data_IF_846090847144
#
_entry.id   IF_846090847144
#
_cell.length_a   1.000
_cell.length_b   1.000
_cell.length_c   1.000
_cell.angle_alpha   90.00
_cell.angle_beta   90.00
_cell.angle_gamma   90.00
#
_symmetry.space_group_name_H-M   'P 1'
#
loop_
_entity.id
_entity.type
_entity.pdbx_description
1 polymer ?
#
# COMPACT_ATOMS: atom_id res chain seq x y z
N UNK A 1 -14.91 22.63 34.37
CA UNK A 1 -14.52 21.05 34.57
C UNK A 1 -13.90 20.11 33.19
N UNK A 2 -12.65 19.96 34.39
CA UNK A 2 -11.67 19.34 33.18
C UNK A 2 -12.52 17.41 33.02
N UNK A 3 -12.78 16.94 32.12
CA UNK A 3 -13.33 15.73 32.31
C UNK A 3 -11.67 15.10 31.45
N UNK A 4 -11.15 14.34 32.80
CA UNK A 4 -9.68 13.65 32.10
C UNK A 4 -10.01 12.60 31.06
N UNK A 5 -9.45 13.09 30.03
CA UNK A 5 -9.22 12.06 28.89
C UNK A 5 -8.65 10.76 30.04
N UNK A 6 -9.63 9.45 30.02
CA UNK A 6 -8.98 8.56 30.32
C UNK A 6 -8.02 7.76 29.12
N UNK A 7 -6.44 8.23 29.53
CA UNK A 7 -6.04 7.69 28.68
C UNK A 7 -5.66 5.85 28.78
N UNK A 8 -6.23 5.27 27.09
CA UNK A 8 -6.33 3.85 27.21
C UNK A 8 -4.77 3.65 27.44
N UNK A 9 -4.06 3.14 28.13
CA UNK A 9 -2.80 2.44 28.07
C UNK A 9 -2.51 1.52 28.08
N UNK A 10 -2.40 0.81 26.62
CA UNK A 10 -1.85 -0.36 25.84
C UNK A 10 -0.49 -0.63 26.99
N UNK A 11 -0.45 -1.56 27.98
CA UNK A 11 0.53 -2.20 29.00
C UNK A 11 1.08 -3.60 28.87
N UNK A 12 -0.10 -4.33 28.15
CA UNK A 12 0.05 -5.69 28.40
C UNK A 12 -0.17 -6.85 27.12
N UNK A 13 0.23 -7.80 26.72
CA UNK A 13 0.04 -8.97 26.06
C UNK A 13 -1.55 -8.79 25.75
N UNK A 14 -2.17 -9.09 26.45
CA UNK A 14 -3.25 -9.06 26.41
C UNK A 14 -4.19 -8.26 26.21
N UNK A 15 -3.78 -6.69 25.98
CA UNK A 15 -4.30 -5.58 25.13
C UNK A 15 -4.10 -6.14 23.74
N UNK A 16 -2.38 -6.23 23.47
CA UNK A 16 -2.61 -6.41 22.12
C UNK A 16 -3.41 -7.36 21.31
N UNK A 17 -3.55 -8.23 21.90
CA UNK A 17 -4.56 -9.75 21.81
C UNK A 17 -5.99 -9.04 21.46
N UNK A 18 -6.22 -8.14 22.13
CA UNK A 18 -8.04 -7.89 21.63
C UNK A 18 -8.34 -6.93 20.83
N UNK A 19 -6.90 -6.83 20.07
CA UNK A 19 -7.00 -6.20 18.70
C UNK A 19 -6.90 -7.16 17.46
N UNK A 20 -6.48 -8.14 17.94
CA UNK A 20 -6.62 -9.81 16.86
C UNK A 20 -8.03 -9.79 16.32
N UNK A 21 -8.10 -10.47 15.28
CA UNK A 21 -9.41 -11.33 14.68
C UNK A 21 -10.01 -11.86 16.14
N UNK A 22 -11.05 -12.21 16.56
CA UNK A 22 -11.86 -12.30 17.58
C UNK A 22 -11.88 -14.01 17.58
N UNK A 23 -11.54 -15.20 16.52
CA UNK A 23 -11.81 -16.22 16.12
C UNK A 23 -10.56 -16.65 16.24
N UNK A 24 -9.15 -15.88 15.92
CA UNK A 24 -7.55 -16.28 16.04
C UNK A 24 -7.16 -17.66 16.31
N UNK A 25 -7.71 -18.10 17.29
CA UNK A 25 -6.83 -19.12 17.69
C UNK A 25 -7.82 -20.49 17.08
N UNK A 26 -9.15 -20.20 17.21
CA UNK A 26 -9.59 -21.65 16.20
C UNK A 26 -9.33 -21.56 15.05
N UNK A 27 -9.18 -20.50 14.54
CA UNK A 27 -8.15 -20.80 12.98
C UNK A 27 -6.69 -20.70 12.89
N UNK A 28 -6.07 -20.70 14.06
CA UNK A 28 -4.89 -21.27 14.53
C UNK A 28 -4.41 -23.11 14.25
N UNK A 29 -5.98 -23.06 15.00
CA UNK A 29 -5.93 -24.95 15.16
C UNK A 29 -6.86 -25.58 13.76
N UNK A 30 -7.15 -24.68 12.59
CA UNK A 30 -8.02 -25.03 11.48
C UNK A 30 -6.08 -25.13 10.72
N UNK A 31 -5.37 -24.57 11.16
CA UNK A 31 -4.32 -24.58 10.16
C UNK A 31 -2.72 -24.97 11.00
N UNK A 32 -3.42 -26.09 12.17
CA UNK A 32 -2.61 -26.82 12.35
C UNK A 32 -1.09 -26.23 12.89
N UNK A 33 -1.22 -24.97 13.25
CA UNK A 33 0.40 -24.09 13.02
C UNK A 33 0.99 -24.56 14.43
N UNK A 34 0.67 -25.11 15.25
CA UNK A 34 1.63 -26.06 15.80
C UNK A 34 2.15 -27.67 16.25
N UNK A 35 1.95 -27.91 14.83
CA UNK A 35 1.95 -29.68 14.47
C UNK A 35 3.80 -29.55 14.54
N UNK A 36 4.13 -30.30 15.37
CA UNK A 36 5.24 -30.73 15.42
C UNK A 36 5.98 -30.07 16.30
N UNK A 37 5.46 -29.21 17.04
CA UNK A 37 6.00 -28.55 18.18
C UNK A 37 7.02 -29.60 19.42
N UNK A 38 7.73 -29.52 19.72
CA UNK A 38 8.48 -30.64 20.98
C UNK A 38 8.63 -29.70 22.31
N UNK A 39 8.72 -28.79 22.31
CA UNK A 39 8.95 -28.02 23.61
C UNK A 39 7.73 -27.17 24.17
N UNK A 40 7.78 -25.89 23.34
CA UNK A 40 6.47 -24.97 23.99
C UNK A 40 5.16 -25.36 23.19
N UNK A 41 4.63 -25.71 23.53
CA UNK A 41 2.55 -25.97 22.66
C UNK A 41 1.57 -24.88 22.96
N UNK A 42 2.20 -24.05 23.54
CA UNK A 42 1.21 -22.71 23.94
C UNK A 42 1.55 -21.99 22.80
N UNK A 43 0.22 -22.01 22.18
CA UNK A 43 -0.24 -20.75 21.02
C UNK A 43 0.12 -19.25 21.18
N UNK A 44 -0.31 -19.00 22.17
CA UNK A 44 -0.44 -18.08 22.93
C UNK A 44 1.20 -17.56 22.67
N UNK A 45 1.94 -18.31 23.56
CA UNK A 45 3.30 -17.83 24.09
C UNK A 45 3.93 -18.07 22.35
N UNK A 46 3.56 -18.86 22.05
CA UNK A 46 4.33 -18.97 20.32
C UNK A 46 3.96 -17.77 19.32
N UNK A 47 2.91 -16.93 19.63
CA UNK A 47 2.33 -15.93 18.48
C UNK A 47 3.11 -14.85 19.40
N UNK A 48 3.06 -14.85 20.51
CA UNK A 48 3.72 -14.00 21.45
C UNK A 48 5.53 -13.44 20.93
N UNK A 49 5.83 -14.92 21.13
CA UNK A 49 7.30 -14.54 20.44
C UNK A 49 7.41 -14.36 19.49
N UNK A 50 6.50 -14.74 18.17
CA UNK A 50 6.88 -14.85 16.91
C UNK A 50 6.34 -12.94 16.35
N UNK A 51 5.16 -12.22 17.60
CA UNK A 51 4.92 -10.89 17.52
C UNK A 51 6.63 -10.16 17.81
N UNK A 52 7.12 -10.63 18.89
CA UNK A 52 8.60 -9.96 19.24
C UNK A 52 9.28 -10.32 18.47
N UNK A 53 9.77 -11.13 17.17
CA UNK A 53 10.51 -11.09 16.23
C UNK A 53 10.00 -10.59 15.32
N UNK A 54 8.76 -10.38 14.73
CA UNK A 54 8.34 -9.64 13.88
C UNK A 54 8.52 -7.82 14.07
N UNK A 55 7.80 -7.62 14.92
CA UNK A 55 7.54 -6.29 15.44
C UNK A 55 9.03 -5.25 16.16
N UNK A 56 9.68 -6.07 16.61
CA UNK A 56 11.12 -5.19 17.20
C UNK A 56 12.35 -5.70 16.60
N UNK A 57 12.20 -5.94 15.58
CA UNK A 57 13.28 -5.63 14.72
C UNK A 57 14.62 -6.70 15.02
N UNK A 58 14.88 -7.99 15.68
CA UNK A 58 15.60 -8.74 16.57
C UNK A 58 15.75 -9.69 15.52
N UNK A 59 16.79 -10.61 15.70
CA UNK A 59 17.21 -11.49 14.84
C UNK A 59 16.49 -12.88 15.16
N UNK A 60 16.39 -13.77 14.96
CA UNK A 60 15.95 -14.69 15.34
C UNK A 60 16.73 -15.45 16.91
N UNK A 61 17.71 -15.75 16.76
CA UNK A 61 18.99 -15.75 17.74
C UNK A 61 18.31 -15.40 18.91
N UNK A 62 18.25 -14.03 18.93
CA UNK A 62 17.78 -12.35 19.89
C UNK A 62 16.71 -12.75 20.05
N UNK A 63 15.66 -13.05 19.55
CA UNK A 63 14.15 -13.00 20.39
C UNK A 63 14.32 -14.80 21.09
N UNK A 64 14.94 -15.84 20.38
CA UNK A 64 14.69 -17.19 21.03
C UNK A 64 15.57 -16.81 22.42
N UNK A 65 17.01 -15.86 22.60
CA UNK A 65 17.47 -15.93 24.08
C UNK A 65 16.61 -15.22 25.13
N UNK A 66 16.06 -13.82 24.61
CA UNK A 66 14.93 -12.80 25.21
C UNK A 66 13.84 -13.86 25.76
N UNK A 67 13.35 -14.34 25.01
CA UNK A 67 12.09 -15.01 25.14
C UNK A 67 12.07 -16.01 26.49
N UNK A 68 13.13 -16.61 26.24
CA UNK A 68 13.57 -17.82 27.39
C UNK A 68 14.21 -17.22 28.30
N UNK A 69 14.97 -15.96 28.60
CA UNK A 69 15.24 -15.04 30.08
C UNK A 69 14.28 -15.00 30.32
N UNK A 70 12.90 -14.51 29.64
CA UNK A 70 12.08 -13.42 30.31
C UNK A 70 11.15 -14.80 30.99
N UNK A 71 11.34 -16.32 30.69
CA UNK A 71 10.14 -17.04 30.91
C UNK A 71 9.03 -17.51 29.79
N UNK A 72 9.10 -16.38 29.11
CA UNK A 72 8.09 -16.38 28.00
C UNK A 72 7.94 -17.78 27.06
N UNK A 73 9.21 -18.09 26.20
CA UNK A 73 8.94 -18.97 25.45
C UNK A 73 10.23 -19.72 25.11
N UNK A 74 10.48 -21.03 25.32
CA UNK A 74 11.30 -21.71 25.17
C UNK A 74 11.43 -22.38 23.65
N UNK A 75 12.76 -22.37 22.70
CA UNK A 75 13.16 -22.77 21.62
C UNK A 75 14.25 -22.93 21.29
N UNK A 76 14.89 -23.62 20.51
CA UNK A 76 15.71 -22.53 19.58
C UNK A 76 15.21 -21.77 17.93
N UNK A 77 16.25 -21.32 17.44
CA UNK A 77 15.62 -20.30 16.64
C UNK A 77 15.30 -20.89 15.07
N UNK A 78 16.05 -22.13 15.03
CA UNK A 78 15.36 -23.00 13.83
C UNK A 78 14.12 -23.58 14.10
N UNK A 79 13.41 -23.72 15.38
CA UNK A 79 12.43 -24.03 15.56
C UNK A 79 11.37 -22.82 15.91
N UNK A 80 11.65 -21.72 16.50
CA UNK A 80 11.08 -20.50 16.07
C UNK A 80 10.19 -20.29 14.20
N UNK A 81 11.35 -20.28 13.57
CA UNK A 81 11.51 -20.22 12.15
C UNK A 81 10.96 -21.43 11.60
N UNK A 82 10.67 -22.63 12.19
CA UNK A 82 10.09 -23.42 11.50
C UNK A 82 8.27 -22.87 11.80
N UNK A 83 8.25 -22.64 13.39
CA UNK A 83 7.08 -22.06 13.89
C UNK A 83 6.70 -20.64 13.05
N UNK A 84 7.29 -19.83 12.47
CA UNK A 84 6.65 -19.05 11.32
C UNK A 84 6.52 -19.57 10.26
N UNK A 85 7.19 -20.32 9.65
CA UNK A 85 6.48 -20.86 8.23
C UNK A 85 4.86 -21.49 8.61
N UNK A 86 5.12 -21.82 9.78
CA UNK A 86 3.84 -22.77 9.66
C UNK A 86 2.39 -21.77 10.10
N UNK A 87 2.70 -20.43 10.75
CA UNK A 87 2.12 -18.92 11.04
C UNK A 87 2.03 -18.36 9.87
N UNK A 88 2.59 -18.58 8.54
CA UNK A 88 2.56 -17.98 7.44
C UNK A 88 0.78 -17.72 7.25
N UNK A 89 0.20 -18.92 6.45
CA UNK A 89 -0.94 -18.72 6.24
C UNK A 89 -2.23 -18.24 7.46
N UNK A 90 -1.99 -18.80 8.37
CA UNK A 90 -2.94 -18.08 9.31
C UNK A 90 -2.43 -16.00 9.34
N UNK A 91 -1.29 -15.85 9.58
CA UNK A 91 -1.76 -14.15 9.18
C UNK A 91 -2.18 -14.05 8.26
N UNK A 92 -1.73 -14.49 7.06
CA UNK A 92 -2.43 -14.34 5.53
C UNK A 92 -3.86 -14.04 5.71
N UNK A 93 -4.23 -15.03 6.39
CA UNK A 93 -6.05 -15.60 6.41
C UNK A 93 -6.18 -14.07 7.70
N UNK A 94 -5.57 -14.13 8.71
CA UNK A 94 -6.22 -13.10 9.80
C UNK A 94 -5.64 -11.14 9.12
N UNK A 95 -4.86 -11.38 8.29
CA UNK A 95 -4.70 -10.13 7.67
C UNK A 95 -5.87 -9.90 6.11
N UNK A 96 -6.60 -10.77 5.88
CA UNK A 96 -8.12 -10.55 4.93
C UNK A 96 -9.08 -10.06 6.48
N UNK A 97 -9.37 -10.24 7.18
CA UNK A 97 -10.25 -10.23 8.52
C UNK A 97 -10.42 -8.94 8.38
N UNK A 98 -9.02 -8.51 8.84
CA UNK A 98 -8.81 -6.89 9.17
C UNK A 98 -9.52 -5.67 8.35
N UNK A 99 -8.97 -6.44 6.52
CA UNK A 99 -9.46 -6.05 5.87
C UNK A 99 -11.42 -6.09 6.05
N UNK A 100 -11.42 -6.79 6.16
CA UNK A 100 -13.16 -7.12 5.56
C UNK A 100 -14.03 -6.32 6.87
N UNK A 101 -13.72 -5.83 8.14
CA UNK A 101 -14.04 -5.62 9.00
C UNK A 101 -14.32 -4.03 9.28
N UNK A 102 -13.67 -3.60 8.31
CA UNK A 102 -13.48 -1.76 7.83
C UNK A 102 -14.53 -1.26 6.71
N UNK A 103 -15.42 -1.66 6.14
CA UNK A 103 -16.31 -1.52 4.95
C UNK A 103 -17.17 -0.57 5.27
N UNK A 104 -17.04 0.27 6.41
CA UNK A 104 -18.33 1.57 6.48
C UNK A 104 -17.58 3.02 6.63
N UNK A 105 -16.99 3.39 5.53
CA UNK A 105 -17.09 4.90 5.49
C UNK A 105 -16.39 5.32 4.59
N UNK A 106 -17.33 5.61 3.52
CA UNK A 106 -17.34 6.23 2.18
C UNK A 106 -17.80 7.85 2.75
N UNK A 107 -17.02 8.72 2.82
CA UNK A 107 -17.50 10.39 2.92
C UNK A 107 -17.82 11.02 1.88
N UNK A 108 -17.72 10.31 0.96
CA UNK A 108 -17.83 10.86 -0.57
C UNK A 108 -19.30 10.01 -0.61
N UNK A 109 -20.59 10.68 -0.25
CA UNK A 109 -22.15 10.14 0.00
C UNK A 109 -21.98 8.45 -1.57
N UNK A 110 -21.92 7.71 -0.98
CA UNK A 110 -21.93 5.67 -1.36
C UNK A 110 -20.75 5.67 -2.52
N UNK A 111 -19.77 6.39 -2.35
CA UNK A 111 -17.90 6.30 -3.39
C UNK A 111 -17.34 5.06 -2.53
N UNK A 112 -16.73 4.11 -3.11
CA UNK A 112 -15.66 3.88 -2.19
C UNK A 112 -14.51 4.30 -3.46
N UNK A 113 -14.25 5.13 -2.74
CA UNK A 113 -12.35 5.73 -3.56
C UNK A 113 -11.49 5.25 -3.05
N UNK A 114 -10.45 3.98 -3.85
CA UNK A 114 -9.16 3.63 -3.43
C UNK A 114 -7.97 4.32 -4.07
N UNK A 115 -6.77 4.02 -3.43
CA UNK A 115 -5.68 4.43 -3.78
C UNK A 115 -5.05 3.05 -4.05
N UNK A 116 -4.02 2.95 -5.41
CA UNK A 116 -3.66 1.35 -4.91
C UNK A 116 -2.24 1.82 -5.48
N UNK A 117 -1.22 1.37 -5.47
CA UNK A 117 0.28 1.24 -5.95
C UNK A 117 1.00 -0.49 -5.22
N UNK A 118 2.47 -0.81 -5.99
CA UNK A 118 2.92 -1.86 -5.32
C UNK A 118 4.60 -1.63 -4.91
N UNK A 119 5.17 -1.86 -3.89
CA UNK A 119 6.29 -1.86 -3.98
C UNK A 119 7.17 -3.29 -4.12
N UNK A 120 8.41 -2.94 -4.54
CA UNK A 120 9.51 -4.06 -4.98
C UNK A 120 9.79 -4.19 -3.46
N UNK A 121 10.36 -5.65 -2.88
CA UNK A 121 10.93 -5.73 -1.79
C UNK A 121 11.45 -6.79 -2.09
N UNK A 122 13.07 -6.70 -1.78
CA UNK A 122 14.64 -7.32 -1.71
C UNK A 122 14.89 -8.41 -0.89
N UNK A 123 15.28 -9.17 -1.87
CA UNK A 123 16.12 -10.36 -0.70
C UNK A 123 17.56 -9.69 -0.35
N UNK A 124 18.18 -10.68 0.85
CA UNK A 124 19.44 -10.19 0.83
C UNK A 124 20.72 -10.32 -0.05
N UNK A 125 21.50 -9.45 -0.18
CA UNK A 125 22.57 -10.27 -1.35
C UNK A 125 22.17 -8.98 -2.95
N UNK A 126 23.33 -9.36 -3.85
CA UNK A 126 23.22 -8.46 -5.00
C UNK A 126 21.65 -8.94 -6.05
N UNK A 127 20.84 -10.31 -5.95
CA UNK A 127 19.99 -10.39 -6.63
C UNK A 127 19.25 -9.48 -7.06
N UNK A 128 18.45 -8.64 -6.00
CA UNK A 128 17.55 -7.39 -6.26
C UNK A 128 16.41 -8.37 -5.65
N UNK A 129 15.25 -7.54 -6.22
CA UNK A 129 13.71 -7.51 -5.59
C UNK A 129 13.07 -8.91 -6.14
N UNK A 130 13.03 -9.56 -5.04
CA UNK A 130 12.28 -10.80 -5.06
C UNK A 130 10.77 -10.83 -5.36
N UNK A 131 10.14 -10.02 -4.40
CA UNK A 131 8.48 -10.22 -4.22
C UNK A 131 8.30 -8.13 -4.76
N UNK A 132 7.33 -8.47 -5.45
CA UNK A 132 5.85 -7.36 -5.02
C UNK A 132 4.67 -7.63 -4.46
N UNK A 133 4.63 -6.59 -3.42
CA UNK A 133 3.71 -5.93 -2.81
C UNK A 133 2.67 -5.36 -3.04
N UNK A 134 1.80 -5.52 -3.71
CA UNK A 134 0.50 -4.83 -4.20
C UNK A 134 -0.35 -4.55 -3.12
N UNK A 135 -0.80 -3.16 -2.78
CA UNK A 135 -1.49 -2.82 -1.80
C UNK A 135 -2.52 -1.85 -2.25
N UNK A 136 -3.79 -1.96 -1.81
CA UNK A 136 -4.72 -0.29 -1.80
C UNK A 136 -4.99 -0.17 -0.44
N UNK A 137 -5.75 0.89 -0.36
CA UNK A 137 -6.23 2.09 0.31
C UNK A 137 -7.37 2.52 0.04
N UNK A 138 -8.42 2.62 1.20
CA UNK A 138 -9.76 3.28 1.06
C UNK A 138 -9.36 4.82 1.69
N UNK A 139 -10.18 5.61 0.72
CA UNK A 139 -9.86 7.17 1.65
C UNK A 139 -11.37 7.26 1.71
N UNK A 140 -11.37 8.67 2.54
CA UNK A 140 -10.53 9.55 3.19
C UNK A 140 -9.50 8.95 4.53
N UNK A 141 -10.29 7.21 5.14
CA UNK A 141 -9.73 6.85 6.40
C UNK A 141 -8.57 6.05 6.48
N UNK A 142 -7.79 6.04 5.13
CA UNK A 142 -6.36 5.64 4.66
C UNK A 142 -6.54 4.17 5.31
N UNK A 143 -7.41 3.56 5.22
CA UNK A 143 -7.47 1.83 5.35
C UNK A 143 -7.38 1.36 4.00
N UNK A 144 -6.55 0.39 4.71
CA UNK A 144 -5.89 -0.81 3.78
C UNK A 144 -7.01 -1.99 3.68
N UNK A 145 -7.50 -2.30 2.92
CA UNK A 145 -8.77 -2.88 2.13
C UNK A 145 -8.33 -4.16 1.26
N UNK A 146 -7.18 -4.20 0.65
CA UNK A 146 -6.48 -5.20 0.30
C UNK A 146 -4.73 -5.26 0.08
N UNK A 147 -4.26 -6.47 -0.04
CA UNK A 147 -3.14 -6.69 -0.47
C UNK A 147 -2.85 -7.97 -1.26
N UNK A 148 -2.00 -7.90 -2.07
CA UNK A 148 -1.52 -9.41 -2.40
C UNK A 148 0.09 -9.63 -2.69
N UNK A 149 0.47 -10.40 -2.56
CA UNK A 149 2.38 -10.42 -2.66
C UNK A 149 2.30 -11.62 -4.22
N UNK A 150 3.63 -11.14 -5.17
CA UNK A 150 3.63 -12.05 -6.31
C UNK A 150 5.08 -12.19 -6.41
N UNK A 151 5.56 -12.72 -7.33
CA UNK A 151 7.07 -12.21 -7.68
C UNK A 151 7.38 -11.33 -7.85
N UNK A 152 8.53 -10.58 -8.15
CA UNK A 152 8.82 -9.49 -8.30
C UNK A 152 8.76 -8.99 -10.02
N UNK A 153 9.27 -10.92 -10.89
CA UNK A 153 9.76 -10.87 -12.21
C UNK A 153 8.93 -11.86 -12.65
N UNK A 154 8.04 -11.80 -13.79
CA UNK A 154 7.51 -13.19 -14.35
C UNK A 154 6.04 -12.52 -14.83
N UNK A 155 5.38 -13.91 -16.29
CA UNK A 155 4.23 -12.53 -16.63
C UNK A 155 3.41 -12.85 -15.56
N UNK A 156 2.31 -11.53 -15.95
CA UNK A 156 1.61 -10.91 -14.98
C UNK A 156 1.67 -10.87 -13.56
N UNK A 157 3.12 -10.66 -12.81
CA UNK A 157 3.06 -10.08 -11.72
C UNK A 157 3.30 -8.29 -11.88
N UNK A 158 3.43 -8.04 -13.21
CA UNK A 158 3.70 -6.76 -12.85
C UNK A 158 2.30 -5.32 -12.43
N UNK A 159 2.75 -4.81 -12.22
CA UNK A 159 1.18 -3.46 -11.93
C UNK A 159 0.49 -3.63 -12.70
N UNK A 160 -0.93 -3.79 -11.97
CA UNK A 160 -1.75 -4.41 -12.66
C UNK A 160 -3.40 -3.97 -11.59
N UNK A 161 -3.95 -3.84 -12.26
CA UNK A 161 -5.47 -3.56 -11.79
C UNK A 161 -6.21 -4.96 -11.43
N UNK A 162 -5.50 -6.03 -12.12
CA UNK A 162 -6.17 -7.56 -11.65
C UNK A 162 -5.31 -8.19 -10.68
N UNK A 163 -4.94 -7.42 -9.88
CA UNK A 163 -4.59 -8.03 -8.64
C UNK A 163 -5.10 -7.89 -7.77
N UNK A 164 -6.48 -6.87 -7.69
CA UNK A 164 -7.36 -6.46 -6.62
C UNK A 164 -8.57 -6.83 -7.45
N UNK A 165 -9.24 -7.31 -6.18
CA UNK A 165 -10.97 -7.19 -6.35
C UNK A 165 -12.02 -6.15 -6.56
N UNK A 166 -12.48 -6.09 -7.89
CA UNK A 166 -13.05 -4.85 -7.93
C UNK A 166 -14.65 -5.28 -8.03
N UNK A 167 -15.47 -3.96 -7.54
CA UNK A 167 -16.63 -3.90 -6.93
C UNK A 167 -17.06 -3.36 -7.92
N UNK A 168 -18.38 -3.47 -8.10
CA UNK A 168 -19.38 -2.31 -8.88
C UNK A 168 -19.46 -0.73 -8.37
N UNK A 169 -18.88 0.37 -8.86
CA UNK A 169 -19.11 1.20 -8.57
C UNK A 169 -17.38 2.06 -7.49
N UNK A 170 -16.12 1.01 -7.43
CA UNK A 170 -15.49 1.25 -6.93
C UNK A 170 -14.65 2.25 -8.22
N UNK A 171 -14.25 3.33 -7.42
CA UNK A 171 -13.19 4.65 -7.82
C UNK A 171 -11.78 4.13 -7.86
N UNK A 172 -11.28 3.86 -8.75
CA UNK A 172 -9.59 3.67 -8.64
C UNK A 172 -8.48 4.55 -8.81
N UNK A 173 -7.36 5.04 -8.34
CA UNK A 173 -6.53 5.75 -8.28
C UNK A 173 -4.98 5.28 -8.17
N UNK A 174 -4.80 5.10 -9.84
CA UNK A 174 -2.78 4.51 -9.08
C UNK A 174 -2.17 5.28 -10.42
N UNK A 175 -1.04 5.09 -10.05
CA UNK A 175 0.02 5.61 -10.65
C UNK A 175 0.86 4.96 -12.31
N UNK A 176 1.20 5.72 -12.71
CA UNK A 176 1.68 5.24 -14.54
C UNK A 176 1.79 4.23 -14.94
N UNK A 177 2.35 2.72 -13.79
CA UNK A 177 2.47 1.22 -14.08
C UNK A 177 1.18 0.73 -14.57
N UNK A 178 0.20 1.37 -13.53
CA UNK A 178 -1.55 0.70 -13.88
C UNK A 178 -2.25 1.41 -15.19
N UNK A 179 -1.10 2.16 -15.76
CA UNK A 179 -2.02 2.66 -17.43
C UNK A 179 -1.72 1.90 -18.47
N UNK A 180 -2.63 0.83 -18.30
CA UNK A 180 -2.24 -0.39 -19.33
C UNK A 180 -4.34 -1.03 -19.95
N UNK A 181 -4.03 -0.96 -20.95
CA UNK A 181 -5.51 -1.10 -21.53
C UNK A 181 -6.36 -2.37 -21.15
N UNK A 182 -5.66 -3.22 -20.86
CA UNK A 182 -6.06 -5.05 -20.16
C UNK A 182 -6.81 -4.60 -18.95
N UNK A 183 -5.59 -3.66 -17.89
CA UNK A 183 -5.84 -3.45 -16.62
C UNK A 183 -7.45 -2.16 -16.45
N UNK A 184 -7.50 -1.01 -17.26
CA UNK A 184 -8.76 -0.12 -17.09
C UNK A 184 -9.76 -0.98 -17.95
N UNK A 185 -9.46 -1.95 -18.70
CA UNK A 185 -10.51 -2.85 -19.24
C UNK A 185 -11.35 -3.24 -18.26
N UNK A 186 -10.61 -4.45 -17.30
CA UNK A 186 -10.93 -5.32 -16.27
C UNK A 186 -11.71 -4.14 -15.28
N UNK A 187 -11.06 -3.50 -14.76
CA UNK A 187 -12.21 -2.29 -13.98
C UNK A 187 -13.43 -2.04 -14.47
N UNK A 188 -12.91 -1.60 -15.81
CA UNK A 188 -14.70 -1.60 -16.27
C UNK A 188 -15.52 -2.03 -16.66
N UNK A 189 -14.90 -3.49 -17.36
CA UNK A 189 -15.89 -4.67 -16.92
C UNK A 189 -16.46 -5.50 -16.19
N UNK A 190 -15.80 -4.54 -14.46
CA UNK A 190 -16.24 -5.03 -13.01
C UNK A 190 -17.19 -3.74 -12.74
N UNK A 191 -17.40 -2.97 -13.64
CA UNK A 191 -18.42 -1.69 -13.19
C UNK A 191 -17.61 -0.88 -12.25
N UNK A 192 -16.49 -0.75 -12.61
CA UNK A 192 -15.40 0.17 -11.63
C UNK A 192 -15.02 1.26 -12.51
N UNK A 193 -14.27 2.40 -12.03
CA UNK A 193 -14.08 3.49 -12.47
C UNK A 193 -12.24 3.68 -12.41
N UNK A 194 -11.33 4.45 -12.96
CA UNK A 194 -10.25 4.15 -13.42
C UNK A 194 -9.72 5.80 -13.11
N UNK A 195 -8.51 6.67 -12.13
CA UNK A 195 -8.57 7.79 -12.68
C UNK A 195 -6.78 7.42 -12.60
N UNK A 196 -5.93 7.48 -13.23
CA UNK A 196 -4.45 6.63 -13.71
C UNK A 196 -3.65 7.93 -14.64
N UNK A 197 -2.05 8.02 -13.94
CA UNK A 197 -1.28 8.81 -14.28
C UNK A 197 -1.15 8.42 -16.51
N UNK A 198 -1.30 8.79 -17.11
CA UNK A 198 -0.99 8.57 -18.08
C UNK A 198 0.54 8.31 -18.50
N UNK A 199 0.59 7.10 -18.98
CA UNK A 199 1.56 6.51 -19.60
C UNK A 199 1.03 6.31 -21.54
N UNK A 200 1.98 7.21 -22.00
CA UNK A 200 1.79 7.39 -23.21
C UNK A 200 1.84 6.58 -24.13
N UNK A 201 3.20 5.79 -24.09
CA UNK A 201 3.90 4.84 -25.08
C UNK A 201 2.88 3.43 -24.49
N UNK A 202 1.96 3.20 -23.53
CA UNK A 202 1.37 2.13 -22.56
C UNK A 202 -0.07 1.61 -23.22
N UNK A 203 -0.81 3.12 -23.73
CA UNK A 203 -2.28 3.37 -23.53
C UNK A 203 -2.44 4.08 -25.37
N UNK A 204 -3.17 3.51 -25.96
CA UNK A 204 -3.22 4.49 -27.42
C UNK A 204 -4.50 5.02 -27.20
N UNK A 205 -4.86 6.29 -27.17
CA UNK A 205 -5.61 7.09 -26.97
C UNK A 205 -6.59 6.73 -28.55
N UNK A 206 -7.84 7.41 -28.61
CA UNK A 206 -8.69 7.58 -29.35
C UNK A 206 -9.88 8.67 -29.08
N UNK A 207 -10.11 9.44 -30.22
CA UNK A 207 -11.50 10.29 -29.95
C UNK A 207 -12.50 9.27 -29.97
N UNK A 208 -13.91 10.23 -29.31
CA UNK A 208 -15.14 9.46 -29.02
C UNK A 208 -15.06 8.59 -30.62
N UNK A 209 -15.62 8.98 -31.58
CA UNK A 209 -15.53 8.39 -32.77
C UNK A 209 -14.47 8.00 -33.75
N UNK A 210 -13.62 7.08 -32.65
CA UNK A 210 -13.01 6.20 -33.17
C UNK A 210 -11.27 6.11 -33.91
N UNK A 211 -11.01 7.82 -34.03
CA UNK A 211 -9.83 8.26 -35.08
C UNK A 211 -8.62 8.26 -33.41
N UNK A 212 -7.53 8.40 -34.04
CA UNK A 212 -6.62 8.93 -33.01
C UNK A 212 -6.52 9.91 -32.47
N UNK A 213 -6.41 9.86 -31.30
CA UNK A 213 -6.61 11.31 -30.19
C UNK A 213 -5.11 11.99 -29.98
N UNK A 214 -4.72 13.03 -30.77
CA UNK A 214 -3.51 13.44 -31.28
C UNK A 214 -3.31 14.52 -30.25
N UNK A 215 -3.09 13.50 -28.65
CA UNK A 215 -2.35 14.32 -27.53
C UNK A 215 -1.25 15.33 -27.24
N UNK A 216 -0.40 15.01 -28.49
CA UNK A 216 0.92 16.51 -28.25
C UNK A 216 0.36 17.67 -29.13
N UNK A 217 -0.85 17.86 -29.92
CA UNK A 217 -1.32 18.94 -30.35
C UNK A 217 -2.20 19.32 -29.28
N UNK A 218 -2.89 18.60 -28.74
CA UNK A 218 -3.66 19.38 -27.66
C UNK A 218 -2.76 19.66 -26.79
N UNK A 219 -1.63 19.15 -25.82
CA UNK A 219 -1.45 19.70 -24.90
C UNK A 219 -0.21 21.06 -25.13
N UNK A 220 -0.16 20.97 -26.83
CA UNK A 220 0.56 22.54 -27.03
C UNK A 220 -0.43 23.46 -27.05
N UNK A 221 -1.39 23.53 -26.63
CA UNK A 221 -2.20 24.44 -26.43
C UNK A 221 -2.68 25.02 -25.01
N UNK A 222 -2.02 24.33 -24.12
CA UNK A 222 -2.13 24.84 -23.10
C UNK A 222 -0.32 25.48 -22.65
N UNK A 223 -0.35 26.76 -22.69
CA UNK A 223 1.05 27.51 -22.82
C UNK A 223 1.31 28.11 -21.29
N UNK A 224 0.23 28.21 -20.59
CA UNK A 224 0.37 29.18 -19.35
C UNK A 224 1.01 27.87 -17.79
N UNK A 225 1.69 28.27 -17.25
CA UNK A 225 1.87 27.86 -16.01
C UNK A 225 0.91 27.52 -15.24
N UNK A 226 0.29 26.20 -14.76
CA UNK A 226 -0.97 26.05 -13.91
C UNK A 226 -2.32 26.20 -14.73
N UNK A 227 -2.14 26.37 -15.79
CA UNK A 227 -3.59 25.90 -16.85
C UNK A 227 -3.55 24.54 -16.72
N UNK A 228 -4.97 24.60 -16.75
CA UNK A 228 -5.08 22.69 -16.92
C UNK A 228 -6.51 22.80 -18.18
N UNK A 229 -6.56 21.98 -18.67
CA UNK A 229 -7.21 21.66 -19.52
C UNK A 229 -8.14 19.90 -19.55
N UNK A 230 -8.84 19.60 -20.43
CA UNK A 230 -9.60 18.22 -20.47
C UNK A 230 -10.33 18.09 -21.87
N UNK A 231 -9.95 16.87 -22.17
CA UNK A 231 -10.37 16.75 -23.82
C UNK A 231 -11.32 15.30 -23.34
N UNK A 232 -12.06 14.69 -24.08
CA UNK A 232 -13.03 13.33 -24.39
C UNK A 232 -12.11 12.93 -25.04
N UNK A 233 -12.01 11.11 -24.58
CA UNK A 233 -11.11 10.47 -25.50
C UNK A 233 -12.02 9.12 -24.80
N UNK A 234 -10.93 7.77 -25.63
CA UNK A 234 -11.17 6.52 -25.75
C UNK A 234 -10.33 6.01 -25.64
N UNK A 235 -10.59 4.69 -25.18
CA UNK A 235 -9.61 3.63 -25.07
C UNK A 235 -10.37 2.44 -25.61
N UNK A 236 -9.44 1.42 -26.01
CA UNK A 236 -9.79 0.38 -26.73
C UNK A 236 -9.51 -0.59 -25.97
N UNK A 237 -10.61 -1.65 -25.35
CA UNK A 237 -10.63 -2.98 -24.55
C UNK A 237 -10.01 -4.32 -25.79
N UNK A 238 -8.92 -4.56 -25.31
CA UNK A 238 -7.57 -5.49 -25.88
C UNK A 238 -8.69 -7.09 -26.01
N UNK A 239 -9.33 -7.21 -25.16
CA UNK A 239 -10.16 -8.30 -25.63
C UNK A 239 -11.51 -8.41 -26.14
N UNK A 240 -12.28 -7.25 -26.24
CA UNK A 240 -13.78 -7.17 -26.58
C UNK A 240 -13.33 -5.91 -28.19
N UNK A 241 -12.58 -5.21 -28.06
CA UNK A 241 -12.41 -4.41 -29.31
C UNK A 241 -13.21 -3.09 -29.14
N UNK A 242 -13.80 -2.96 -28.20
CA UNK A 242 -15.03 -1.90 -28.29
C UNK A 242 -14.03 -0.78 -27.52
N UNK A 243 -14.63 0.37 -27.98
CA UNK A 243 -14.07 1.34 -27.27
C UNK A 243 -14.82 1.85 -25.69
N UNK A 244 -13.79 2.21 -24.79
CA UNK A 244 -14.06 2.04 -23.28
C UNK A 244 -14.36 3.91 -23.07
N UNK A 245 -15.13 4.42 -23.18
CA UNK A 245 -15.20 6.17 -23.00
C UNK A 245 -14.53 6.56 -21.79
N UNK A 246 -13.68 7.96 -21.76
CA UNK A 246 -13.10 8.32 -20.68
C UNK A 246 -12.51 9.79 -21.25
N UNK A 247 -11.80 10.19 -19.90
CA UNK A 247 -11.07 11.76 -20.86
C UNK A 247 -9.82 12.07 -20.62
N UNK A 248 -9.01 12.72 -20.90
CA UNK A 248 -7.56 13.36 -20.49
C UNK A 248 -7.64 14.34 -19.48
N UNK A 249 -6.92 14.16 -18.50
CA UNK A 249 -7.28 15.74 -17.63
C UNK A 249 -5.49 16.27 -17.67
N UNK A 250 -4.93 17.33 -18.22
CA UNK A 250 -3.88 17.68 -18.05
C UNK A 250 -3.80 19.26 -17.25
N UNK A 251 -2.49 19.37 -16.59
CA UNK A 251 -2.14 20.59 -15.96
C UNK A 251 -0.64 20.76 -16.60
N UNK A 252 -0.36 22.40 -16.72
CA UNK A 252 1.30 22.36 -16.99
C UNK A 252 1.88 22.89 -15.86
N UNK A 253 2.39 21.98 -15.80
CA UNK A 253 3.71 22.78 -14.38
C UNK A 253 4.54 23.91 -14.44
N UNK A 254 4.68 24.36 -13.39
CA UNK A 254 5.56 25.49 -12.66
C UNK A 254 6.77 25.49 -13.66
N UNK A 255 7.57 26.30 -14.01
CA UNK A 255 8.92 26.38 -14.85
C UNK A 255 10.28 25.10 -13.93
N UNK A 256 9.78 25.70 -13.03
CA UNK A 256 11.06 24.78 -11.59
C UNK A 256 10.60 23.35 -11.97
N UNK A 257 9.46 22.82 -11.91
CA UNK A 257 8.74 21.56 -11.58
C UNK A 257 9.47 20.90 -13.36
N UNK A 258 9.50 21.57 -14.39
CA UNK A 258 9.39 21.39 -15.65
C UNK A 258 10.93 21.27 -15.73
N UNK A 259 11.88 22.08 -15.12
CA UNK A 259 13.39 22.25 -15.13
C UNK A 259 13.67 20.67 -14.35
N UNK A 260 12.84 20.29 -13.41
CA UNK A 260 13.83 19.32 -12.39
C UNK A 260 13.35 18.38 -13.34
N UNK A 261 11.76 18.30 -13.95
CA UNK A 261 11.67 16.89 -15.11
C UNK A 261 12.81 16.38 -16.06
N UNK A 262 12.65 17.35 -16.67
CA UNK A 262 13.88 17.46 -18.00
C UNK A 262 15.23 17.39 -17.36
N UNK A 263 15.73 17.61 -16.38
CA UNK A 263 17.25 17.20 -15.61
C UNK A 263 16.81 16.15 -15.28
N UNK A 264 15.63 15.08 -14.80
CA UNK A 264 15.63 13.68 -14.24
C UNK A 264 15.72 13.08 -15.93
N UNK A 265 14.91 13.58 -17.03
CA UNK A 265 14.97 12.78 -17.96
C UNK A 265 16.10 12.24 -18.44
N UNK A 266 17.34 13.85 -18.51
CA UNK A 266 18.28 13.65 -19.13
C UNK A 266 19.43 12.86 -17.97
N UNK A 267 19.51 12.69 -16.65
CA UNK A 267 19.74 11.53 -16.02
C UNK A 267 19.35 10.24 -16.53
N UNK A 268 17.98 9.95 -16.89
CA UNK A 268 17.78 8.66 -17.25
C UNK A 268 18.25 8.44 -18.62
N UNK A 269 18.42 9.28 -19.83
CA UNK A 269 19.05 8.98 -21.02
C UNK A 269 20.74 8.73 -20.59
N UNK A 270 21.17 8.89 -19.81
CA UNK A 270 23.09 8.57 -19.38
C UNK A 270 23.01 7.74 -18.82
N UNK A 271 22.07 7.05 -17.73
CA UNK A 271 21.66 5.96 -17.21
C UNK A 271 21.74 4.52 -18.01
N UNK A 272 20.49 4.88 -19.04
CA UNK A 272 20.05 4.00 -19.82
C UNK A 272 19.85 4.00 -21.36
N UNK A 273 21.23 4.89 -21.82
CA UNK A 273 21.37 5.07 -23.33
C UNK A 273 20.70 5.13 -24.25
N UNK A 274 19.56 5.66 -23.94
CA UNK A 274 18.46 6.30 -24.97
C UNK A 274 18.25 7.67 -24.92
N UNK A 275 17.94 7.87 -26.27
CA UNK A 275 17.51 9.31 -26.66
C UNK A 275 16.03 9.55 -26.58
N UNK A 276 15.25 10.62 -25.57
CA UNK A 276 14.52 11.26 -25.12
C UNK A 276 13.81 11.69 -26.54
N UNK A 277 12.49 11.64 -27.33
CA UNK A 277 12.40 12.73 -27.76
C UNK A 277 11.94 13.86 -27.71
N UNK A 278 11.78 15.23 -28.95
CA UNK A 278 11.10 16.55 -28.35
C UNK A 278 9.67 16.17 -27.58
N UNK A 279 9.15 15.21 -28.28
CA UNK A 279 7.80 15.16 -27.59
C UNK A 279 7.57 14.19 -25.76
N UNK A 280 8.74 13.76 -25.75
CA UNK A 280 9.15 13.26 -24.26
C UNK A 280 9.47 13.97 -23.57
N UNK A 281 10.13 15.12 -23.91
CA UNK A 281 10.60 16.48 -23.39
C UNK A 281 8.94 17.41 -22.63
N UNK A 282 7.73 17.59 -23.83
CA UNK A 282 6.75 18.13 -24.09
C UNK A 282 6.06 17.28 -22.77
N UNK A 283 5.68 16.17 -22.93
CA UNK A 283 5.15 15.28 -22.36
C UNK A 283 5.64 15.60 -20.95
N UNK A 284 6.30 16.05 -20.50
CA UNK A 284 7.29 15.87 -18.78
C UNK A 284 6.86 17.30 -18.44
N UNK A 285 6.51 18.14 -19.61
CA UNK A 285 6.36 19.22 -18.79
C UNK A 285 4.63 19.58 -18.14
N UNK A 286 4.08 18.62 -18.47
CA UNK A 286 2.67 18.23 -17.68
C UNK A 286 2.24 17.25 -17.13
N UNK A 287 0.83 17.61 -15.55
CA UNK A 287 0.93 15.98 -15.51
C UNK A 287 -0.45 15.75 -16.08
N UNK A 288 -0.72 13.97 -16.37
CA UNK A 288 -1.52 14.42 -17.83
C UNK A 288 -2.12 13.06 -17.14
N UNK A 289 -3.78 12.79 -17.08
CA UNK A 289 -4.17 11.66 -15.80
C UNK A 289 -5.26 11.52 -17.22
N UNK A 290 -5.26 9.90 -17.27
CA UNK A 290 -6.80 9.51 -17.92
C UNK A 290 -7.48 9.05 -16.53
N UNK A 291 -8.85 9.05 -17.00
CA UNK A 291 -9.98 9.28 -16.07
C UNK A 291 -11.02 8.60 -17.24
N UNK A 292 -11.64 7.26 -16.38
CA UNK A 292 -13.32 6.83 -16.73
C UNK A 292 -14.59 7.45 -15.44
N UNK A 293 -13.92 8.77 -14.61
CA UNK A 293 -14.57 9.35 -13.71
C UNK A 293 -15.39 10.20 -14.46
N UNK A 294 -17.11 10.24 -14.36
CA UNK A 294 -18.15 11.31 -14.27
C UNK A 294 -17.84 12.58 -14.49
N UNK A 295 -18.02 13.04 -15.53
CA UNK A 295 -17.73 14.58 -15.41
C UNK A 295 -18.34 15.54 -14.58
N UNK A 296 -19.70 15.59 -14.21
CA UNK A 296 -20.33 15.85 -13.27
C UNK A 296 -20.10 16.01 -12.00
N UNK A 297 -20.01 14.79 -11.62
CA UNK A 297 -19.68 14.17 -10.46
C UNK A 297 -18.02 14.77 -9.56
N UNK A 298 -16.97 14.65 -10.44
CA UNK A 298 -15.70 14.93 -10.48
C UNK A 298 -15.25 15.88 -12.02
N UNK A 299 -15.42 17.05 -11.77
CA UNK A 299 -14.59 18.10 -12.38
C UNK A 299 -13.27 18.16 -12.40
N UNK A 300 -13.18 18.95 -13.77
CA UNK A 300 -11.49 18.68 -13.84
C UNK A 300 -10.54 19.01 -12.61
N UNK A 301 -10.93 20.04 -11.95
CA UNK A 301 -10.37 20.33 -10.63
C UNK A 301 -10.45 19.51 -9.24
N UNK A 302 -11.10 18.87 -9.81
CA UNK A 302 -11.56 17.75 -8.93
C UNK A 302 -10.43 16.60 -8.89
N UNK A 303 -10.32 15.97 -10.10
CA UNK A 303 -9.79 14.87 -10.80
C UNK A 303 -7.95 15.20 -10.23
N UNK A 304 -7.69 16.84 -10.57
CA UNK A 304 -6.11 16.85 -10.13
C UNK A 304 -5.82 17.07 -8.72
N UNK A 305 -7.18 17.68 -8.09
CA UNK A 305 -6.86 17.68 -6.53
C UNK A 305 -6.62 15.77 -5.79
N UNK A 306 -7.93 15.10 -6.35
CA UNK A 306 -7.85 13.35 -5.64
C UNK A 306 -7.20 12.98 -5.82
N UNK A 307 -6.58 13.04 -7.64
CA UNK A 307 -4.81 12.31 -8.18
C UNK A 307 -3.92 12.66 -6.80
N UNK A 308 -3.49 13.95 -6.44
CA UNK A 308 -2.73 14.17 -5.34
C UNK A 308 -2.74 13.23 -4.30
N UNK A 309 -3.72 12.87 -3.73
CA UNK A 309 -4.27 11.71 -2.50
C UNK A 309 -3.82 10.36 -3.26
N UNK A 310 -3.35 10.00 -4.35
CA UNK A 310 -2.18 8.90 -4.63
C UNK A 310 -0.73 8.76 -3.29
N UNK A 311 -0.28 10.25 -2.93
CA UNK A 311 0.60 10.22 -2.71
C UNK A 311 0.50 9.57 -1.52
N UNK A 312 -0.86 9.48 -0.94
CA UNK A 312 -0.62 8.76 0.65
C UNK A 312 -0.19 7.26 0.92
N UNK A 313 -0.36 6.76 -0.69
CA UNK A 313 0.01 5.29 -0.31
C UNK A 313 1.29 5.31 -0.33
N UNK A 314 2.55 6.43 -1.04
CA UNK A 314 4.05 6.11 -0.89
C UNK A 314 4.02 6.47 0.29
N UNK A 315 3.51 7.14 1.44
CA UNK A 315 3.60 7.80 2.65
C UNK A 315 3.32 6.48 3.54
N UNK A 316 2.12 5.76 3.55
CA UNK A 316 1.97 4.39 4.14
C UNK A 316 3.16 3.13 3.45
N UNK A 317 3.64 3.02 2.27
CA UNK A 317 4.96 2.14 2.01
C UNK A 317 6.37 2.93 2.58
N UNK A 318 6.48 4.35 3.00
CA UNK A 318 7.33 5.03 3.40
C UNK A 318 7.69 3.92 5.21
N UNK A 319 6.59 4.57 6.24
CA UNK A 319 5.76 3.92 7.31
C UNK A 319 6.37 2.04 7.38
N UNK A 320 5.79 1.51 6.18
CA UNK A 320 6.01 0.34 6.50
C UNK A 320 7.67 -0.41 5.91
N UNK A 321 8.00 0.04 4.87
CA UNK A 321 9.58 0.33 4.70
C UNK A 321 10.62 0.74 5.69
N UNK A 322 10.30 1.44 6.83
CA UNK A 322 11.09 2.37 7.63
C UNK A 322 10.85 1.55 9.13
N UNK A 323 9.98 1.60 9.24
CA UNK A 323 9.13 1.41 10.90
C UNK A 323 9.18 0.14 11.45
N UNK A 324 9.02 -0.80 10.00
CA UNK A 324 8.96 -2.06 10.33
C UNK A 324 9.86 -3.13 9.35
N UNK A 325 11.00 -2.38 8.87
CA UNK A 325 11.89 -2.86 8.01
C UNK A 325 11.23 -3.72 7.07
N UNK A 326 10.25 -3.57 6.17
CA UNK A 326 9.35 -4.13 5.38
C UNK A 326 10.34 -4.57 3.72
N UNK A 327 11.30 -3.77 3.65
CA UNK A 327 11.63 -3.60 2.80
C UNK A 327 12.90 -4.62 2.09
N UNK A 328 13.40 -4.95 3.13
CA UNK A 328 14.24 -6.13 2.99
C UNK A 328 14.04 -7.30 3.87
N UNK A 329 14.38 -8.39 3.45
CA UNK A 329 14.17 -10.20 3.50
C UNK A 329 14.94 -10.52 4.48
N UNK A 330 14.79 -11.19 5.93
CA UNK A 330 15.89 -12.03 6.40
C UNK A 330 16.49 -13.06 5.79
N UNK A 331 16.04 -13.76 4.53
CA UNK A 331 16.32 -15.15 4.10
C UNK A 331 15.98 -15.05 2.70
N UNK A 332 16.73 -16.05 1.99
CA UNK A 332 16.62 -16.04 0.75
C UNK A 332 15.48 -17.08 0.53
N UNK A 333 14.83 -18.05 1.91
CA UNK A 333 13.78 -19.22 1.63
C UNK A 333 12.66 -18.65 1.22
N UNK A 334 12.27 -19.39 0.22
CA UNK A 334 10.56 -18.69 0.03
C UNK A 334 9.50 -18.76 0.56
N UNK A 335 9.29 -19.78 1.13
CA UNK A 335 8.25 -20.01 2.17
C UNK A 335 8.47 -19.28 4.12
N UNK A 336 9.36 -19.30 4.00
CA UNK A 336 10.44 -18.06 5.54
C UNK A 336 9.83 -16.33 4.93
N UNK A 337 9.94 -16.21 4.30
CA UNK A 337 10.25 -14.96 3.27
C UNK A 337 8.57 -14.89 3.45
N UNK A 338 7.47 -15.75 2.40
CA UNK A 338 6.38 -15.15 2.60
C UNK A 338 5.81 -15.25 4.35
N UNK A 339 6.13 -16.23 4.70
CA UNK A 339 5.53 -16.31 6.44
C UNK A 339 5.86 -14.51 6.78
N UNK A 340 7.52 -14.62 6.93
CA UNK A 340 7.74 -13.62 7.37
C UNK A 340 7.13 -12.10 6.69
N UNK A 341 6.90 -11.76 5.40
CA UNK A 341 5.92 -10.67 4.83
C UNK A 341 4.69 -10.74 5.27
N UNK A 342 3.92 -11.81 5.82
CA UNK A 342 2.48 -11.77 5.77
C UNK A 342 2.42 -11.29 7.51
N UNK A 343 3.68 -12.12 8.07
CA UNK A 343 3.62 -11.55 9.33
C UNK A 343 3.83 -10.29 9.80
N UNK A 344 4.88 -9.61 9.31
CA UNK A 344 5.10 -7.85 9.44
C UNK A 344 3.93 -7.06 8.65
N UNK A 345 3.32 -7.74 7.79
CA UNK A 345 1.89 -7.16 7.23
C UNK A 345 0.86 -7.22 8.44
N UNK A 346 0.96 -8.16 9.58
CA UNK A 346 0.01 -7.90 10.35
C UNK A 346 0.35 -7.43 11.20
N UNK A 347 1.52 -7.66 11.43
CA UNK A 347 1.95 -6.15 12.56
C UNK A 347 1.44 -4.96 12.07
N UNK A 348 2.13 -4.79 10.56
CA UNK A 348 1.50 -3.34 10.33
C UNK A 348 -0.27 -3.15 10.58
N UNK A 349 -0.79 -3.67 10.19
CA UNK A 349 -2.22 -3.61 10.40
C UNK A 349 -2.83 -3.42 11.99
N UNK A 350 -2.21 -4.34 12.82
CA UNK A 350 -2.42 -3.85 14.35
C UNK A 350 -2.08 -2.72 14.58
N UNK A 351 -1.23 -2.42 14.22
CA UNK A 351 -0.47 -0.86 14.92
C UNK A 351 -1.71 0.11 14.13
N UNK A 352 -1.50 0.21 13.16
CA UNK A 352 -2.68 1.29 12.36
C UNK A 352 -4.28 1.26 13.39
N UNK A 353 -4.36 -0.22 13.65
CA UNK A 353 -5.84 -0.86 14.74
C UNK A 353 -5.43 -0.12 15.44
N UNK A 354 -4.76 -0.22 16.16
CA UNK A 354 -4.54 0.16 17.21
C UNK A 354 -4.84 2.07 17.65
N UNK A 355 -3.91 2.34 16.63
CA UNK A 355 -3.64 3.96 16.93
C UNK A 355 -4.77 4.63 16.75
N UNK A 356 -5.68 4.17 15.62
CA UNK A 356 -7.32 4.67 15.23
C UNK A 356 -8.03 4.04 16.85
N UNK A 357 -7.97 3.10 17.34
CA UNK A 357 -8.71 3.16 18.67
C UNK A 357 -8.08 3.74 20.11
N UNK A 358 -6.65 4.65 19.61
CA UNK A 358 -6.09 5.55 20.61
C UNK A 358 -6.31 6.65 20.60
N UNK A 359 -6.64 6.81 19.43
CA UNK A 359 -6.85 8.49 18.76
C UNK A 359 -8.28 9.04 18.50
N UNK A 360 -9.19 7.67 18.99
CA UNK A 360 -10.70 8.14 19.02
C UNK A 360 -10.90 8.50 17.34
N UNK A 361 -10.94 9.66 16.84
CA UNK A 361 -11.32 9.99 15.31
C UNK A 361 -10.42 10.30 14.84
N UNK A 362 -9.24 10.31 15.08
CA UNK A 362 -7.98 11.19 14.71
C UNK A 362 -7.59 10.28 13.15
N UNK A 363 -8.25 10.51 12.29
CA UNK A 363 -7.25 10.48 11.08
C UNK A 363 -6.02 11.08 11.26
N UNK A 364 -4.64 10.66 11.25
CA UNK A 364 -3.77 11.48 10.89
C UNK A 364 -3.32 12.03 9.62
N UNK A 365 -4.63 12.59 8.90
CA UNK A 365 -4.82 12.76 7.83
C UNK A 365 -5.78 13.83 7.47
N UNK A 366 -6.56 14.05 8.83
CA UNK A 366 -7.45 15.15 8.72
C UNK A 366 -6.85 17.08 8.39
N UNK A 367 -5.85 16.90 9.20
CA UNK A 367 -5.38 18.01 8.83
C UNK A 367 -4.23 18.61 7.67
N UNK A 368 -4.50 17.89 6.04
CA UNK A 368 -4.23 18.36 5.38
C UNK A 368 -4.77 19.18 4.99
N UNK A 369 -5.54 20.12 5.31
CA UNK A 369 -6.32 21.45 4.20
C UNK A 369 -5.82 22.48 5.09
N UNK A 370 -4.95 22.93 6.31
CA UNK A 370 -3.82 23.89 6.50
C UNK A 370 -2.67 23.51 6.73
N UNK A 371 -1.52 24.26 6.11
CA UNK A 371 -0.45 24.49 6.74
C UNK A 371 0.64 23.41 6.42
N UNK A 372 1.45 23.19 5.97
CA UNK A 372 2.92 22.17 6.27
C UNK A 372 3.54 22.74 7.60
N UNK A 373 3.51 21.39 8.57
CA UNK A 373 4.61 21.37 9.51
C UNK A 373 5.35 20.38 9.94
N UNK A 374 6.41 20.55 10.31
CA UNK A 374 7.49 19.09 10.51
C UNK A 374 7.12 18.52 11.95
N UNK A 375 5.78 18.56 12.61
CA UNK A 375 5.67 18.07 13.80
C UNK A 375 5.44 16.35 13.91
N UNK A 376 4.92 15.87 12.83
CA UNK A 376 3.97 14.49 12.88
C UNK A 376 4.91 13.49 12.57
N UNK A 377 5.97 13.55 12.07
CA UNK A 377 7.16 12.15 12.42
C UNK A 377 7.68 11.32 13.71
N UNK A 378 7.46 12.38 14.83
CA UNK A 378 7.75 12.49 15.93
C UNK A 378 6.77 11.27 16.87
N UNK A 379 5.23 11.57 16.68
CA UNK A 379 4.71 10.84 17.11
C UNK A 379 4.45 9.68 17.27
N UNK A 380 4.49 9.47 15.71
CA UNK A 380 4.19 7.96 15.04
C UNK A 380 5.73 7.45 15.89
N UNK A 381 7.06 7.59 15.54
CA UNK A 381 7.54 7.45 16.50
C UNK A 381 7.84 6.80 17.27
N UNK A 382 7.29 7.20 18.49
CA UNK A 382 7.34 7.41 20.01
C UNK A 382 5.81 6.33 20.10
N UNK A 383 5.23 5.98 19.29
CA UNK A 383 4.24 5.29 19.19
C UNK A 383 4.94 3.68 18.72
N UNK A 384 5.10 3.99 17.86
CA UNK A 384 6.09 2.57 17.62
C UNK A 384 7.08 2.17 18.79
N UNK A 385 7.97 2.79 19.02
CA UNK A 385 8.56 2.70 20.25
C UNK A 385 7.69 1.92 21.44
N UNK A 386 6.82 2.94 22.10
CA UNK A 386 6.04 2.73 22.75
C UNK A 386 5.24 0.54 22.83
N UNK A 387 5.24 0.36 21.18
CA UNK A 387 4.54 -0.62 21.00
C UNK A 387 5.44 -1.73 21.44
N UNK A 388 6.43 -1.77 20.77
CA UNK A 388 7.77 -2.18 20.88
C UNK A 388 8.09 -2.90 22.52
N UNK A 389 7.93 -2.06 22.79
CA UNK A 389 8.28 -1.89 24.76
C UNK A 389 6.93 -2.77 24.84
N UNK A 390 5.64 -2.94 24.92
CA UNK A 390 4.65 -3.44 25.15
C UNK A 390 4.29 -4.71 24.80
N UNK A 391 5.24 -4.90 23.55
CA UNK A 391 5.26 -6.63 23.00
C UNK A 391 6.72 -7.04 23.55
N UNK A 392 7.65 -6.47 24.13
CA UNK A 392 8.87 -6.89 24.48
C UNK A 392 8.82 -6.93 26.15
N UNK A 393 7.83 -6.00 27.09
CA UNK A 393 7.65 -5.66 28.31
C UNK A 393 7.20 -7.32 28.87
N UNK A 394 8.04 -8.42 28.80
CA UNK A 394 8.04 -9.42 29.95
C UNK A 394 8.41 -9.31 30.92
N UNK A 395 8.03 -8.53 32.17
CA UNK A 395 8.91 -8.59 33.50
C UNK A 395 8.37 -9.79 34.23
N UNK A 396 9.37 -10.29 34.60
CA UNK A 396 8.49 -11.29 35.76
C UNK A 396 8.28 -10.53 37.40
N UNK A 397 6.92 -11.17 37.29
CA UNK A 397 5.82 -10.46 38.15
C UNK A 397 6.93 -11.25 39.42
N UNK A 398 7.50 -10.46 40.45
CA UNK A 398 8.25 -11.14 41.69
C UNK A 398 6.94 -11.56 42.97
#
# INVERSE_FOLDING_TARGET
MNSAVDCVQISSWDDIVSFFPKNWRERAEAHNVLKGARQDKSLDKTMHALMIYLACGLSLKETTTRTRLSGLYVSSHVALRERLIKFGPLFEDMNRELFSGQNNLSPISGMKLRVIDATDISEPGPTGSTWRFHYSLTLPDVICDHTKLTKAKGVGVGESFMHFPISKGDHLIADRGYCKANGIAYVTRCGGYVCVRLHHTSLSLFTPDGKSFELISKLKTITLSGQAMEWDCAIQDPDTRELIPGRICAIRKSEEQIALAHKKCNRSRTKHRFTPSKETYLINEFIIIFTTFDRERFPLATILAIYRWRWQVELAFKRFKSLLQLGHLPTKVEESSKAWLYGKFFVAQLIERIVRYLNGRFSPWRDFTEEHDQGESMDNIRFHSALIEAVAVTRPEH
#
